data_IF_747495553117
#
_entry.id   IF_747495553117
#
_cell.length_a   1.000
_cell.length_b   1.000
_cell.length_c   1.000
_cell.angle_alpha   90.00
_cell.angle_beta   90.00
_cell.angle_gamma   90.00
#
_symmetry.space_group_name_H-M   'P 1'
#
loop_
_entity.id
_entity.type
_entity.pdbx_description
1 polymer ?
#
# COMPACT_ATOMS: atom_id res chain seq x y z
N UNK A 1 28.41 19.36 6.30
CA UNK A 1 26.70 19.21 5.77
C UNK A 1 26.63 19.56 7.45
N UNK A 2 25.73 20.24 7.93
CA UNK A 2 25.45 20.48 9.22
C UNK A 2 24.07 19.94 9.46
N UNK A 3 24.05 19.23 10.52
CA UNK A 3 23.08 18.29 11.18
C UNK A 3 21.95 19.33 11.40
N UNK A 4 20.37 19.22 11.11
CA UNK A 4 19.15 20.04 11.36
C UNK A 4 18.49 18.94 11.92
N UNK A 5 17.85 20.28 13.09
CA UNK A 5 16.95 18.92 14.03
C UNK A 5 15.55 20.02 13.95
N UNK A 6 14.79 19.35 14.52
CA UNK A 6 13.15 20.40 14.26
C UNK A 6 12.31 19.89 15.00
N UNK A 7 11.21 20.62 15.64
CA UNK A 7 10.26 19.75 16.16
C UNK A 7 9.06 19.49 14.98
N UNK A 8 8.34 18.66 14.99
CA UNK A 8 7.41 18.11 14.05
C UNK A 8 5.83 19.25 14.41
N UNK A 9 5.80 20.22 13.66
CA UNK A 9 4.21 20.80 13.84
C UNK A 9 3.58 21.77 12.49
N UNK A 10 2.97 22.84 12.90
CA UNK A 10 2.04 23.64 11.35
C UNK A 10 3.16 24.14 10.54
N UNK A 11 4.25 24.70 11.04
CA UNK A 11 5.17 25.43 10.58
C UNK A 11 6.51 24.24 9.77
N UNK A 12 6.50 23.52 10.20
CA UNK A 12 7.41 22.47 9.72
C UNK A 12 7.09 20.97 9.39
N UNK A 13 5.66 20.60 8.91
CA UNK A 13 5.03 20.08 8.08
C UNK A 13 5.98 19.03 6.88
N UNK A 14 6.53 20.63 5.99
CA UNK A 14 7.26 19.94 5.18
C UNK A 14 8.50 19.23 5.40
N UNK A 15 9.15 19.89 6.22
CA UNK A 15 10.33 19.13 7.15
C UNK A 15 10.29 17.72 7.56
N UNK A 16 9.26 17.28 8.28
CA UNK A 16 8.62 16.13 8.30
C UNK A 16 8.57 15.09 7.78
N UNK A 17 7.53 15.44 6.48
CA UNK A 17 7.55 14.65 5.32
C UNK A 17 8.95 14.16 4.91
N UNK A 18 9.68 15.40 4.53
CA UNK A 18 10.50 14.77 4.08
C UNK A 18 11.75 14.04 4.57
N UNK A 19 11.34 13.88 6.06
CA UNK A 19 12.22 13.44 6.74
C UNK A 19 11.87 11.92 7.01
N UNK A 20 10.10 12.02 7.03
CA UNK A 20 9.93 10.33 6.68
C UNK A 20 9.96 10.00 5.44
N UNK A 21 10.55 10.55 4.43
CA UNK A 21 11.13 10.08 3.38
C UNK A 21 11.84 9.69 2.64
N UNK A 22 12.84 10.26 3.81
CA UNK A 22 14.25 9.58 3.93
C UNK A 22 14.38 7.68 3.91
N UNK A 23 13.17 7.13 4.39
CA UNK A 23 12.98 5.62 4.73
C UNK A 23 12.42 5.35 3.48
N UNK A 24 13.15 4.73 2.47
CA UNK A 24 13.36 3.51 1.36
C UNK A 24 12.07 2.83 1.19
N UNK A 25 10.71 3.04 1.26
CA UNK A 25 9.88 1.82 0.73
C UNK A 25 9.57 1.09 -0.94
N UNK A 26 9.39 0.22 -0.88
CA UNK A 26 8.28 -0.82 -1.87
C UNK A 26 7.00 0.35 -2.13
N UNK A 27 6.14 0.05 -2.72
CA UNK A 27 5.23 0.70 -3.30
C UNK A 27 3.97 -0.41 -3.76
N UNK A 28 3.09 -0.45 -2.94
CA UNK A 28 1.78 -1.47 -2.80
C UNK A 28 0.74 -0.53 -3.70
N UNK A 29 0.00 -1.50 -3.92
CA UNK A 29 -2.05 -1.50 -4.30
C UNK A 29 -2.58 -1.98 -3.46
N UNK A 30 -3.40 -1.72 -2.62
CA UNK A 30 -4.33 -2.80 -1.73
C UNK A 30 -5.59 -2.76 -2.44
N UNK A 31 -6.66 -3.28 -2.66
CA UNK A 31 -7.86 -3.25 -3.24
C UNK A 31 -8.89 -4.25 -2.37
N UNK A 32 -9.97 -3.92 -2.51
CA UNK A 32 -10.97 -4.57 -1.93
C UNK A 32 -12.00 -4.30 -3.12
N UNK A 33 -13.26 -5.65 -2.51
CA UNK A 33 -14.75 -4.89 -3.41
C UNK A 33 -15.74 -4.33 -2.32
N UNK A 34 -16.32 -3.25 -3.11
CA UNK A 34 -17.40 -2.91 -2.28
C UNK A 34 -18.56 -3.18 -3.15
N UNK A 35 -20.07 -2.66 -2.66
CA UNK A 35 -21.21 -2.72 -3.61
C UNK A 35 -21.28 -2.15 -5.17
N UNK A 36 -20.06 -1.50 -4.85
CA UNK A 36 -20.54 -0.53 -6.16
C UNK A 36 -19.47 -0.80 -7.19
N UNK A 37 -18.37 -2.01 -6.72
CA UNK A 37 -17.60 -2.32 -7.64
C UNK A 37 -16.22 -2.38 -7.13
N UNK A 38 -14.96 -2.46 -7.32
CA UNK A 38 -13.88 -2.74 -7.12
C UNK A 38 -13.32 -1.52 -6.48
N UNK A 39 -12.00 -1.75 -5.66
CA UNK A 39 -12.00 -0.06 -4.86
C UNK A 39 -10.12 -0.55 -4.66
N UNK A 40 -9.11 0.63 -5.40
CA UNK A 40 -7.94 0.50 -4.87
C UNK A 40 -7.44 1.61 -4.32
N UNK A 41 -6.03 1.62 -3.37
CA UNK A 41 -5.20 2.77 -2.79
C UNK A 41 -3.98 2.23 -3.16
N UNK A 42 -3.22 3.25 -3.70
CA UNK A 42 -1.56 2.80 -3.34
C UNK A 42 -1.02 3.61 -2.69
N UNK A 43 -0.31 2.65 -1.64
CA UNK A 43 0.08 3.04 -0.23
C UNK A 43 1.62 2.54 -0.13
N UNK A 44 2.57 3.39 0.38
CA UNK A 44 3.81 2.63 0.87
C UNK A 44 4.07 2.73 2.27
N UNK A 45 2.81 2.30 3.16
CA UNK A 45 2.86 2.33 4.71
C UNK A 45 2.86 0.88 4.78
N UNK A 46 3.05 -0.51 3.99
CA UNK A 46 3.30 -1.68 4.09
C UNK A 46 4.24 -2.22 5.32
N UNK A 47 4.13 -2.95 6.06
CA UNK A 47 4.88 -3.27 6.86
C UNK A 47 4.69 -5.13 7.19
N UNK A 48 5.62 -5.77 7.39
CA UNK A 48 4.84 -7.55 7.52
C UNK A 48 5.42 -7.50 9.00
N UNK A 49 4.40 -8.00 10.00
CA UNK A 49 4.31 -7.92 11.23
C UNK A 49 4.61 -9.19 12.36
N UNK A 50 4.00 -10.35 11.45
CA UNK A 50 4.24 -12.18 12.26
C UNK A 50 4.30 -12.99 11.14
N UNK A 51 4.81 -14.25 11.36
CA UNK A 51 5.23 -15.23 10.97
C UNK A 51 4.04 -16.28 11.31
N UNK A 52 3.40 -15.95 12.76
CA UNK A 52 2.78 -17.08 13.26
C UNK A 52 1.59 -16.38 14.40
N UNK A 53 0.65 -15.90 14.07
CA UNK A 53 -0.28 -16.19 12.83
C UNK A 53 0.47 -15.04 11.69
N UNK A 54 0.35 -15.52 10.58
CA UNK A 54 1.10 -14.80 9.07
C UNK A 54 0.53 -13.19 9.46
N UNK A 55 0.92 -12.05 9.73
CA UNK A 55 0.44 -10.86 9.65
C UNK A 55 0.83 -9.66 8.79
N UNK A 56 0.48 -8.94 8.31
CA UNK A 56 1.11 -7.56 7.73
C UNK A 56 0.12 -6.53 8.12
N UNK A 57 0.33 -5.45 8.10
CA UNK A 57 -0.12 -4.00 8.55
C UNK A 57 -0.35 -2.74 7.54
N UNK A 58 -1.09 -1.96 7.26
CA UNK A 58 -0.70 -1.06 6.08
C UNK A 58 -2.01 0.47 6.68
N UNK A 59 -1.37 1.25 6.38
CA UNK A 59 -2.60 2.40 6.87
C UNK A 59 -3.10 3.81 5.93
N UNK A 60 -4.32 3.40 6.00
CA UNK A 60 -5.08 4.22 4.88
C UNK A 60 -5.39 5.01 5.82
N UNK A 61 -5.31 6.78 4.81
CA UNK A 61 -5.29 7.61 5.11
C UNK A 61 -6.97 8.06 5.38
N UNK A 62 -7.74 8.54 6.88
CA UNK A 62 -8.93 8.97 7.16
C UNK A 62 -9.39 10.13 5.97
N UNK A 63 -9.06 10.90 5.35
CA UNK A 63 -9.38 12.08 4.69
C UNK A 63 -9.46 11.40 3.26
N UNK A 64 -9.04 10.08 2.88
CA UNK A 64 -9.28 9.52 1.47
C UNK A 64 -10.73 8.98 1.45
N UNK A 65 -11.69 8.96 0.42
CA UNK A 65 -12.82 8.94 0.24
C UNK A 65 -13.26 7.51 0.37
N UNK A 66 -12.03 6.78 0.07
CA UNK A 66 -12.10 5.48 0.28
C UNK A 66 -12.19 4.70 1.64
N UNK A 67 -11.32 5.02 2.43
CA UNK A 67 -11.61 5.05 4.07
C UNK A 67 -12.50 3.83 4.49
N UNK A 68 -13.69 4.09 4.19
CA UNK A 68 -14.42 3.79 5.41
C UNK A 68 -14.79 2.13 4.15
N UNK A 69 -14.31 2.18 2.90
CA UNK A 69 -14.39 1.05 1.73
C UNK A 69 -13.39 0.26 2.60
N UNK A 70 -11.88 0.49 2.84
CA UNK A 70 -11.13 -0.97 3.39
C UNK A 70 -11.54 -0.76 5.03
N UNK A 71 -12.21 0.19 5.77
CA UNK A 71 -12.11 0.04 7.54
C UNK A 71 -13.24 -1.12 7.17
N UNK A 72 -14.52 -1.10 6.55
CA UNK A 72 -15.69 -2.24 6.70
C UNK A 72 -15.55 -3.33 5.86
N UNK A 73 -14.17 -3.65 5.16
CA UNK A 73 -14.24 -4.49 4.40
C UNK A 73 -14.09 -5.61 5.15
N UNK A 74 -14.39 -6.65 5.16
CA UNK A 74 -13.83 -8.28 5.67
C UNK A 74 -12.51 -8.83 5.13
N UNK A 75 -12.07 -8.41 3.87
CA UNK A 75 -11.01 -9.09 2.95
C UNK A 75 -10.86 -7.34 2.37
N UNK A 76 -9.00 -7.86 2.18
CA UNK A 76 -8.63 -6.77 1.43
C UNK A 76 -7.50 -7.52 0.75
N UNK A 77 -6.47 -7.42 -0.24
CA UNK A 77 -5.50 -7.58 -0.94
C UNK A 77 -4.47 -6.96 -1.24
N UNK A 78 -3.16 -7.03 -0.63
CA UNK A 78 -1.69 -6.09 -1.02
C UNK A 78 -1.17 -6.68 -2.44
N UNK A 79 -0.81 -5.62 -3.43
CA UNK A 79 0.14 -6.04 -4.52
C UNK A 79 0.89 -5.18 -4.31
N UNK A 80 2.26 -6.09 -4.04
CA UNK A 80 3.79 -5.05 -3.87
C UNK A 80 3.90 -5.14 -5.35
N UNK A 81 3.95 -3.77 -6.19
CA UNK A 81 4.44 -3.48 -7.46
C UNK A 81 5.98 -3.60 -8.01
N UNK A 82 6.14 -3.94 -9.65
CA UNK A 82 7.12 -4.02 -9.92
C UNK A 82 7.58 -2.77 -10.49
N UNK A 83 8.65 -2.37 -11.11
CA UNK A 83 9.21 -1.13 -11.68
C UNK A 83 8.65 -1.35 -12.68
N UNK A 84 8.07 -2.00 -13.32
CA UNK A 84 7.33 -1.83 -15.02
C UNK A 84 6.32 -1.79 -14.78
N UNK A 85 5.33 -1.32 -13.27
CA UNK A 85 3.84 -0.73 -13.13
C UNK A 85 3.56 0.37 -12.19
N UNK A 86 4.98 1.61 -12.65
CA UNK A 86 4.84 2.82 -12.06
C UNK A 86 3.91 3.54 -12.49
N UNK A 87 2.95 3.27 -13.69
CA UNK A 87 1.92 4.03 -14.09
C UNK A 87 0.87 3.56 -13.50
N UNK A 88 0.38 2.07 -13.22
CA UNK A 88 -0.56 1.52 -12.43
C UNK A 88 -1.02 2.07 -10.93
N UNK A 89 0.38 2.08 -10.64
CA UNK A 89 0.48 2.32 -9.19
C UNK A 89 0.41 4.20 -8.96
N UNK A 90 0.42 4.84 -10.17
CA UNK A 90 0.31 6.30 -9.67
C UNK A 90 -1.31 6.72 -10.24
N UNK A 91 -1.45 5.58 -11.00
CA UNK A 91 -3.06 5.55 -11.62
C UNK A 91 -3.98 5.22 -10.37
N UNK A 92 -3.61 4.16 -9.63
CA UNK A 92 -4.75 4.28 -7.97
C UNK A 92 -4.44 4.72 -7.21
N UNK A 93 -3.13 5.81 -7.35
CA UNK A 93 -3.07 7.04 -5.96
C UNK A 93 -4.35 8.09 -6.42
N UNK A 94 -4.06 8.12 -7.91
CA UNK A 94 -5.04 8.98 -8.49
C UNK A 94 -6.93 9.25 -8.25
N UNK A 95 -6.98 7.33 -8.67
CA UNK A 95 -8.52 7.24 -9.42
C UNK A 95 -8.64 5.97 -8.80
N UNK A 96 -8.85 5.63 -7.39
CA UNK A 96 -9.24 4.43 -7.18
C UNK A 96 -10.21 3.60 -7.29
N UNK A 97 -10.94 4.01 -8.12
CA UNK A 97 -12.36 3.67 -8.90
C UNK A 97 -12.71 3.27 -10.30
N UNK A 98 -11.47 3.88 -10.95
CA UNK A 98 -11.30 3.40 -11.98
C UNK A 98 -10.23 1.83 -12.62
N UNK A 99 -11.35 0.90 -12.29
CA UNK A 99 -10.03 -0.16 -13.22
C UNK A 99 -10.60 -0.54 -14.59
N UNK A 100 -11.14 0.28 -15.15
CA UNK A 100 -10.88 -0.01 -16.90
C UNK A 100 -9.24 -0.03 -17.18
N UNK A 101 -8.63 0.56 -16.70
CA UNK A 101 -6.49 0.07 -17.44
C UNK A 101 -6.21 -1.48 -17.06
N UNK A 102 -7.14 -2.42 -16.49
CA UNK A 102 -6.56 -3.13 -15.64
C UNK A 102 -7.57 -4.70 -16.10
N UNK A 103 -6.83 -5.97 -16.51
CA UNK A 103 -7.22 -7.14 -16.40
C UNK A 103 -7.88 -7.59 -15.44
N UNK A 104 -8.10 -7.37 -14.17
CA UNK A 104 -8.69 -7.63 -12.46
C UNK A 104 -9.72 -8.96 -12.55
N UNK A 105 -9.39 -9.89 -11.83
CA UNK A 105 -10.39 -10.66 -11.32
C UNK A 105 -10.55 -10.75 -10.05
N UNK A 106 -11.37 -11.24 -9.26
CA UNK A 106 -11.75 -11.95 -7.90
C UNK A 106 -10.56 -12.86 -7.49
N UNK A 107 -10.03 -12.66 -6.40
CA UNK A 107 -9.43 -13.91 -6.28
C UNK A 107 -10.80 -14.89 -4.98
N UNK A 108 -9.90 -15.98 -4.36
CA UNK A 108 -11.14 -16.61 -3.43
C UNK A 108 -11.68 -16.15 -2.30
N UNK A 109 -11.39 -14.79 -2.09
CA UNK A 109 -12.09 -14.37 -1.44
C UNK A 109 -12.46 -13.30 -1.54
N UNK A 110 -12.93 -13.14 -2.96
CA UNK A 110 -13.94 -12.31 -3.55
C UNK A 110 -13.38 -10.65 -3.76
N UNK A 111 -11.57 -10.58 -3.63
CA UNK A 111 -11.16 -9.11 -3.61
C UNK A 111 -10.36 -8.72 -4.87
N UNK A 112 -10.29 -7.52 -5.76
CA UNK A 112 -10.08 -7.65 -6.89
C UNK A 112 -8.48 -7.73 -7.23
N UNK A 113 -8.00 -8.66 -7.92
CA UNK A 113 -6.64 -8.83 -7.95
C UNK A 113 -5.49 -8.22 -9.39
N UNK A 114 -4.71 -7.57 -8.88
CA UNK A 114 -3.91 -6.85 -10.47
C UNK A 114 -2.89 -7.89 -10.78
N UNK A 115 -2.90 -8.40 -12.01
CA UNK A 115 -1.79 -8.61 -12.47
C UNK A 115 -0.30 -8.61 -12.61
N UNK A 116 0.73 -9.35 -12.63
CA UNK A 116 2.28 -8.86 -12.72
C UNK A 116 2.82 -8.22 -11.84
N UNK A 117 2.08 -8.19 -10.89
CA UNK A 117 2.77 -7.61 -9.17
C UNK A 117 3.96 -8.78 -8.68
N UNK A 118 4.85 -8.26 -7.99
CA UNK A 118 6.01 -9.21 -7.27
C UNK A 118 5.19 -9.85 -6.18
N UNK A 119 4.32 -9.35 -5.90
CA UNK A 119 3.78 -10.35 -4.56
C UNK A 119 2.69 -9.85 -4.56
N UNK A 120 1.25 -10.79 -4.01
CA UNK A 120 0.09 -10.44 -3.54
C UNK A 120 -0.02 -11.36 -2.80
N UNK A 121 -0.93 -10.84 -1.46
CA UNK A 121 -1.08 -11.28 0.11
C UNK A 121 -2.52 -10.95 -0.38
N UNK A 122 -3.17 -11.93 -0.36
CA UNK A 122 -4.64 -11.67 0.03
C UNK A 122 -5.29 -12.39 1.85
N UNK A 123 -5.95 -10.94 1.69
CA UNK A 123 -5.68 -11.38 3.94
C UNK A 123 -7.23 -11.03 3.81
N UNK A 124 -7.33 -11.63 5.57
CA UNK A 124 -8.62 -11.39 6.68
C UNK A 124 -8.45 -10.28 7.08
N UNK A 125 -9.28 -9.29 7.31
CA UNK A 125 -9.25 -8.44 8.21
C UNK A 125 -9.11 -8.64 9.80
N UNK A 126 -7.94 -8.88 10.87
CA UNK A 126 -8.05 -8.87 11.81
C UNK A 126 -7.94 -8.18 12.77
N UNK A 127 -7.44 -6.70 12.48
CA UNK A 127 -7.63 -5.81 13.66
C UNK A 127 -7.49 -4.41 13.25
N UNK A 128 -8.23 -3.23 13.79
CA UNK A 128 -7.77 -1.98 13.55
C UNK A 128 -7.43 -1.28 14.49
N UNK A 129 -6.39 -0.22 14.39
CA UNK A 129 -6.33 0.82 15.65
C UNK A 129 -6.26 2.18 15.13
N UNK A 130 -6.30 3.52 15.63
CA UNK A 130 -6.25 4.56 14.95
C UNK A 130 -4.88 5.04 15.02
N UNK A 131 -4.86 5.70 14.69
CA UNK A 131 -3.29 6.08 13.99
C UNK A 131 -3.02 7.59 13.60
N UNK A 132 -4.02 8.26 14.20
CA UNK A 132 -3.88 10.15 14.25
C UNK A 132 -4.67 10.10 12.90
N UNK A 133 -4.43 10.49 11.81
CA UNK A 133 -5.16 11.32 10.75
C UNK A 133 -5.15 9.71 9.31
N UNK A 134 -4.34 8.83 10.09
CA UNK A 134 -4.52 7.61 9.50
C UNK A 134 -5.53 6.42 10.34
N UNK A 135 -5.47 5.13 9.64
CA UNK A 135 -6.04 4.15 10.51
C UNK A 135 -4.91 2.65 10.22
N UNK A 136 -4.95 1.96 11.09
CA UNK A 136 -3.92 0.61 10.88
C UNK A 136 -4.84 0.17 10.94
N UNK A 137 -4.25 -0.78 9.20
CA UNK A 137 -5.22 -2.28 9.17
C UNK A 137 -4.23 -3.40 9.50
N UNK A 138 -4.67 -4.08 10.15
CA UNK A 138 -3.92 -5.48 10.24
C UNK A 138 -4.51 -6.31 9.70
N UNK A 139 -3.87 -7.05 8.87
CA UNK A 139 -4.11 -8.55 7.76
C UNK A 139 -3.59 -9.52 8.55
N UNK A 140 -4.49 -10.58 9.00
CA UNK A 140 -4.11 -11.70 8.17
C UNK A 140 -4.25 -12.92 7.06
N UNK A 141 -2.98 -13.24 6.58
CA UNK A 141 -2.24 -13.87 5.41
C UNK A 141 -3.16 -15.12 4.90
N UNK A 142 -4.15 -15.27 4.06
CA UNK A 142 -4.77 -16.12 3.69
C UNK A 142 -3.69 -17.40 2.73
N UNK A 143 -3.31 -16.08 1.52
CA UNK A 143 -2.31 -17.03 0.46
C UNK A 143 -1.44 -16.02 -0.01
N UNK A 144 -0.79 -16.12 -0.40
CA UNK A 144 0.43 -15.62 -0.84
C UNK A 144 0.82 -16.04 -2.42
N UNK A 145 1.21 -14.83 -3.28
CA UNK A 145 1.51 -15.51 -4.17
C UNK A 145 3.09 -14.52 -4.96
N UNK A 146 3.98 -15.08 -5.15
CA UNK A 146 5.19 -14.60 -5.56
C UNK A 146 5.45 -14.39 -7.16
N UNK A 147 5.97 -13.75 -7.97
CA UNK A 147 6.67 -14.04 -8.92
C UNK A 147 7.76 -13.32 -9.53
N UNK A 148 8.93 -13.49 -9.95
CA UNK A 148 10.46 -12.87 -10.84
C UNK A 148 9.91 -11.48 -10.91
N UNK A 149 11.05 -10.27 -10.61
CA UNK A 149 10.66 -9.02 -11.18
C UNK A 149 11.75 -8.11 -10.18
N UNK A 150 12.03 -7.02 -10.30
CA UNK A 150 12.65 -6.12 -9.42
C UNK A 150 11.23 -5.48 -9.00
N UNK A 151 11.52 -4.67 -7.93
CA UNK A 151 10.22 -3.91 -6.69
C UNK A 151 10.44 -2.51 -6.78
N UNK A 152 9.26 -1.41 -7.58
CA UNK A 152 8.96 -0.48 -7.02
C UNK A 152 9.43 0.31 -6.05
N UNK A 153 10.53 1.25 -6.02
CA UNK A 153 10.84 1.60 -5.22
C UNK A 153 10.17 3.28 -5.05
N UNK A 154 10.09 3.72 -3.58
CA UNK A 154 9.45 5.20 -3.50
C UNK A 154 10.42 5.89 -2.37
N UNK A 155 11.13 6.82 -2.64
CA UNK A 155 11.72 7.63 -1.51
C UNK A 155 12.03 8.98 -2.04
N UNK A 156 11.94 9.77 -1.06
CA UNK A 156 11.76 11.50 -1.23
C UNK A 156 11.36 11.69 -2.19
N UNK A 157 9.93 11.20 -2.73
CA UNK A 157 9.10 11.94 -3.23
C UNK A 157 9.11 11.49 -4.19
N UNK A 158 10.24 10.50 -5.05
CA UNK A 158 10.99 10.08 -6.23
C UNK A 158 10.58 8.36 -6.54
N UNK A 159 10.35 7.81 -7.50
CA UNK A 159 9.86 6.79 -7.63
C UNK A 159 11.17 5.96 -8.60
N UNK A 160 11.38 4.88 -8.37
CA UNK A 160 12.79 4.09 -8.42
C UNK A 160 12.77 2.90 -8.83
N UNK A 161 14.37 2.08 -8.86
CA UNK A 161 14.29 0.79 -8.87
C UNK A 161 15.53 0.41 -7.65
N UNK A 162 15.31 -0.96 -7.77
CA UNK A 162 16.76 -1.24 -6.87
C UNK A 162 17.50 -1.70 -7.45
N UNK A 163 18.93 -0.88 -7.01
CA UNK A 163 20.02 -1.76 -7.64
C UNK A 163 20.95 -2.40 -6.42
N UNK A 164 21.27 -3.86 -6.94
CA UNK A 164 21.87 -4.11 -5.73
C UNK A 164 23.26 -4.40 -6.06
N UNK A 165 24.05 -4.24 -4.72
CA UNK A 165 25.29 -3.76 -4.75
C UNK A 165 25.87 -5.71 -4.35
N UNK A 166 26.73 -5.43 -5.18
CA UNK A 166 27.87 -6.56 -5.45
C UNK A 166 28.88 -6.47 -4.27
#
# INVERSE_FOLDING_TARGET
MSESNFTPGPDTVRAYRDALGCFGTGVTVVTTLTPRGPLAITANSFTSVSMDPPLLLWCPAKNSLRHNAFIDADHFTIHIMGENQLDLAKHFARNGEDFEPVSWQPNAVGTPTLPDCIARFDCRHFARHPGGDHSILIGEVLSATTRPGKGLIFKQGLYGGFLEQN
#
